data_IF_716636697484
#
_entry.id   IF_716636697484
#
_cell.length_a   1.000
_cell.length_b   1.000
_cell.length_c   1.000
_cell.angle_alpha   90.00
_cell.angle_beta   90.00
_cell.angle_gamma   90.00
#
_symmetry.space_group_name_H-M   'P 1'
#
loop_
_entity.id
_entity.type
_entity.pdbx_description
1 polymer ?
#
# COMPACT_ATOMS: atom_id res chain seq x y z
N UNK A 1 9.69 -21.64 -11.77
CA UNK A 1 8.37 -21.25 -12.10
C UNK A 1 7.52 -21.29 -10.76
N UNK A 2 7.63 -21.94 -9.72
CA UNK A 2 7.05 -22.24 -8.59
C UNK A 2 7.42 -21.56 -7.53
N UNK A 3 8.60 -21.04 -7.42
CA UNK A 3 8.89 -19.73 -6.20
C UNK A 3 8.16 -18.28 -6.27
N UNK A 4 7.84 -17.86 -7.57
CA UNK A 4 7.16 -16.48 -7.82
C UNK A 4 5.42 -16.72 -7.03
N UNK A 5 4.91 -17.94 -7.85
CA UNK A 5 3.62 -17.75 -7.23
C UNK A 5 3.55 -17.88 -5.85
N UNK A 6 4.50 -18.74 -5.21
CA UNK A 6 4.61 -18.63 -3.75
C UNK A 6 5.13 -16.95 -2.75
N UNK A 7 5.70 -16.44 -3.44
CA UNK A 7 6.10 -15.27 -3.10
C UNK A 7 5.11 -13.75 -3.53
N UNK A 8 3.90 -14.19 -4.55
CA UNK A 8 3.03 -13.23 -4.89
C UNK A 8 1.94 -13.47 -4.33
N UNK A 9 1.83 -14.87 -3.69
CA UNK A 9 0.39 -15.27 -2.80
C UNK A 9 0.80 -14.40 -1.47
N UNK A 10 2.24 -14.37 -0.76
CA UNK A 10 2.41 -14.07 0.45
C UNK A 10 2.40 -12.33 0.18
N UNK A 11 2.67 -11.75 -0.69
CA UNK A 11 2.21 -10.47 -1.14
C UNK A 11 0.92 -10.18 -0.83
N UNK A 12 0.18 -10.49 -1.27
CA UNK A 12 -1.26 -10.64 -1.96
C UNK A 12 -1.82 -10.51 -0.22
N UNK A 13 -1.17 -12.09 0.73
CA UNK A 13 -2.13 -12.27 1.77
C UNK A 13 -1.36 -10.81 3.18
N UNK A 14 -0.49 -10.26 2.81
CA UNK A 14 -0.05 -9.50 3.49
C UNK A 14 -0.54 -8.02 3.28
N UNK A 15 -0.74 -7.90 2.08
CA UNK A 15 -1.29 -6.53 1.19
C UNK A 15 -2.42 -6.24 2.04
N UNK A 16 -3.62 -7.17 2.48
CA UNK A 16 -4.71 -7.77 2.81
C UNK A 16 -4.95 -7.72 4.15
N UNK A 17 -3.85 -8.51 4.33
CA UNK A 17 -3.92 -8.64 6.35
C UNK A 17 -3.49 -6.88 6.92
N UNK A 18 -2.65 -5.98 6.15
CA UNK A 18 -2.27 -4.81 6.16
C UNK A 18 -3.03 -3.61 6.09
N UNK A 19 -3.98 -3.82 4.82
CA UNK A 19 -5.14 -3.23 4.21
C UNK A 19 -6.12 -3.26 5.16
N UNK A 20 -6.73 -4.39 5.95
CA UNK A 20 -7.73 -4.86 6.76
C UNK A 20 -7.50 -4.11 8.15
N UNK A 21 -5.86 -4.10 8.91
CA UNK A 21 -5.64 -4.25 9.92
C UNK A 21 -5.58 -2.59 10.43
N UNK A 22 -5.33 -1.61 9.04
CA UNK A 22 -5.18 0.08 8.96
C UNK A 22 -6.71 -0.06 9.02
N UNK A 23 -7.31 -0.15 8.19
CA UNK A 23 -9.11 0.27 8.16
C UNK A 23 -9.87 -0.04 9.46
N UNK A 24 -9.47 -1.74 9.85
CA UNK A 24 -9.86 -1.64 11.40
C UNK A 24 -9.54 -0.48 12.48
N UNK A 25 -8.15 -0.56 12.61
CA UNK A 25 -7.37 0.14 13.33
C UNK A 25 -7.72 1.63 13.35
N UNK A 26 -7.44 2.45 11.54
CA UNK A 26 -7.80 3.58 11.53
C UNK A 26 -9.37 3.67 11.63
N UNK A 27 -9.60 3.19 10.54
CA UNK A 27 -11.41 3.20 10.51
C UNK A 27 -12.06 3.23 11.84
N UNK A 28 -11.95 2.08 12.68
CA UNK A 28 -12.33 1.74 13.81
C UNK A 28 -12.29 3.00 14.65
N UNK A 29 -10.91 3.78 14.88
CA UNK A 29 -10.95 4.64 15.92
C UNK A 29 -11.49 5.97 15.72
N UNK A 30 -11.59 6.40 14.46
CA UNK A 30 -12.55 7.24 13.70
C UNK A 30 -13.59 7.12 13.63
N UNK A 31 -14.48 5.84 13.54
CA UNK A 31 -16.11 5.63 14.24
C UNK A 31 -15.95 5.10 15.53
N UNK A 32 -14.97 5.12 16.61
CA UNK A 32 -15.62 5.34 18.41
C UNK A 32 -15.25 6.89 18.22
N UNK A 33 -14.93 7.91 17.80
CA UNK A 33 -14.87 9.01 17.73
C UNK A 33 -16.15 9.70 17.21
N UNK A 34 -16.89 9.44 16.83
CA UNK A 34 -18.25 9.66 16.43
C UNK A 34 -18.38 9.87 15.13
N UNK A 35 -17.60 9.84 14.46
CA UNK A 35 -17.70 9.77 12.60
C UNK A 35 -18.78 9.06 12.04
N UNK A 36 -19.30 9.37 11.03
CA UNK A 36 -20.31 8.51 10.85
C UNK A 36 -19.29 7.29 9.79
N UNK A 37 -19.93 6.24 9.23
CA UNK A 37 -18.77 5.09 8.61
C UNK A 37 -18.41 5.46 6.97
N UNK A 38 -18.82 6.16 6.38
CA UNK A 38 -18.21 7.06 5.00
C UNK A 38 -16.92 7.64 5.47
N UNK A 39 -16.75 8.60 6.28
CA UNK A 39 -15.91 9.05 6.83
C UNK A 39 -14.69 8.33 7.53
N UNK A 40 -14.94 7.45 7.91
CA UNK A 40 -14.09 6.18 8.64
C UNK A 40 -13.83 5.32 7.45
N UNK A 41 -14.19 4.91 6.49
CA UNK A 41 -13.93 4.06 5.41
C UNK A 41 -13.02 5.24 4.59
N UNK A 42 -13.24 6.48 4.50
CA UNK A 42 -12.23 7.44 3.95
C UNK A 42 -11.08 7.86 4.42
N UNK A 43 -10.77 7.76 5.83
CA UNK A 43 -9.63 7.97 6.90
C UNK A 43 -8.49 6.72 6.45
N UNK A 44 -9.36 5.18 7.07
CA UNK A 44 -9.02 4.89 6.25
C UNK A 44 -7.96 3.69 5.00
N UNK A 45 -8.46 4.52 3.88
CA UNK A 45 -7.92 4.43 2.63
C UNK A 45 -7.32 5.36 2.52
N UNK A 46 -7.23 6.20 2.66
CA UNK A 46 -5.94 7.83 2.97
C UNK A 46 -4.67 6.29 3.90
N UNK A 47 -4.67 6.26 4.33
CA UNK A 47 -3.47 5.39 5.69
C UNK A 47 -3.04 4.38 4.80
N UNK A 48 -3.25 4.17 3.11
CA UNK A 48 -2.89 2.83 2.68
C UNK A 48 -1.71 3.36 1.81
N UNK A 49 -1.73 4.75 1.36
CA UNK A 49 -1.11 5.84 1.16
C UNK A 49 0.35 5.63 1.60
N UNK A 50 1.24 4.24 1.44
CA UNK A 50 2.43 4.63 1.67
C UNK A 50 3.78 3.67 0.70
N UNK A 51 4.38 4.84 -0.18
CA UNK A 51 5.43 4.40 -0.75
C UNK A 51 6.67 4.75 -0.50
N UNK A 52 6.62 5.70 0.59
CA UNK A 52 8.56 6.34 0.74
C UNK A 52 8.99 4.69 1.66
N UNK A 53 8.02 3.88 2.50
CA UNK A 53 8.59 2.65 2.85
C UNK A 53 9.30 1.62 1.71
N UNK A 54 8.26 1.49 1.08
CA UNK A 54 8.65 0.80 -0.55
C UNK A 54 10.10 1.02 -1.01
N UNK A 55 10.39 2.47 -1.19
CA UNK A 55 11.37 2.68 -2.40
C UNK A 55 12.50 2.42 -0.76
N UNK A 56 12.58 2.95 -0.02
CA UNK A 56 13.59 2.44 1.14
C UNK A 56 13.80 1.17 1.14
N UNK A 57 12.90 0.18 1.47
CA UNK A 57 12.81 -1.46 1.10
C UNK A 57 13.80 -2.11 -0.20
N UNK A 58 13.25 -0.76 -1.37
CA UNK A 58 14.19 -1.35 -2.61
C UNK A 58 15.21 -1.06 -2.57
N UNK A 59 15.40 -0.20 -2.04
CA UNK A 59 17.08 0.80 -1.62
C UNK A 59 17.73 -0.07 -1.08
N UNK A 60 17.44 -0.84 0.03
CA UNK A 60 17.95 -1.80 0.95
C UNK A 60 18.46 -2.81 0.31
N UNK A 61 17.03 -3.30 -0.33
CA UNK A 61 17.36 -4.89 -0.84
C UNK A 61 18.27 -4.98 -1.90
N UNK A 62 18.77 -3.64 -2.18
CA UNK A 62 19.75 -3.53 -3.56
C UNK A 62 21.18 -3.37 -3.06
N UNK A 63 20.96 -2.84 -1.65
CA UNK A 63 22.39 -2.64 -0.89
C UNK A 63 23.11 -3.56 -0.43
N UNK A 64 21.70 -4.80 0.20
CA UNK A 64 22.53 -6.12 0.75
C UNK A 64 22.50 -7.40 -0.27
N UNK A 65 22.50 -6.97 -1.92
CA UNK A 65 22.44 -7.77 -2.84
C UNK A 65 21.62 -8.55 -3.44
N UNK A 66 20.15 -8.23 -2.64
CA UNK A 66 19.39 -8.98 -2.76
C UNK A 66 18.08 -9.36 -4.19
N UNK A 67 18.45 -7.77 -4.50
CA UNK A 67 18.18 -7.10 -5.66
C UNK A 67 18.63 -6.56 -6.54
N UNK A 68 18.94 -7.02 -7.88
CA UNK A 68 19.64 -6.66 -9.46
C UNK A 68 19.21 -5.03 -9.79
N UNK A 69 19.99 -4.68 -9.87
CA UNK A 69 19.94 -2.74 -10.23
C UNK A 69 18.40 -2.84 -11.36
N UNK A 70 18.28 -3.60 -12.16
CA UNK A 70 16.90 -4.03 -13.08
C UNK A 70 15.76 -3.90 -12.70
N UNK A 71 15.92 -4.98 -11.59
CA UNK A 71 14.80 -5.51 -10.77
C UNK A 71 14.22 -4.25 -9.88
N UNK A 72 15.60 -3.43 -9.18
CA UNK A 72 15.10 -2.27 -8.26
C UNK A 72 14.42 -0.91 -9.40
N UNK A 73 14.81 -0.85 -10.50
CA UNK A 73 14.34 0.22 -11.11
C UNK A 73 12.95 -0.55 -11.82
N UNK A 74 12.27 -1.27 -12.29
CA UNK A 74 11.13 -1.98 -12.10
C UNK A 74 10.28 -1.51 -10.80
N UNK A 75 10.56 -2.01 -9.93
CA UNK A 75 10.00 -2.10 -8.63
C UNK A 75 9.49 -0.32 -8.41
N UNK A 76 10.50 0.57 -8.50
CA UNK A 76 10.53 1.69 -8.10
C UNK A 76 9.49 2.47 -8.94
N UNK A 77 9.32 1.65 -10.20
CA UNK A 77 8.88 2.34 -10.90
C UNK A 77 7.18 1.94 -11.29
N UNK A 78 7.13 1.36 -10.63
CA UNK A 78 5.74 0.19 -10.16
C UNK A 78 5.10 0.85 -9.00
N UNK A 79 5.68 1.04 -8.14
CA UNK A 79 5.80 1.78 -6.38
C UNK A 79 5.62 3.38 -6.95
N UNK A 80 5.75 4.07 -8.35
CA UNK A 80 5.85 5.31 -8.85
C UNK A 80 4.25 5.16 -9.25
N UNK A 81 3.94 4.53 -10.07
CA UNK A 81 2.68 4.62 -10.54
C UNK A 81 1.39 4.59 -9.85
N UNK A 82 1.51 3.38 -8.86
CA UNK A 82 0.91 3.62 -8.21
C UNK A 82 0.66 4.00 -6.79
N UNK A 83 1.61 4.97 -6.49
CA UNK A 83 1.30 6.40 -5.92
C UNK A 83 0.61 7.30 -6.36
N UNK A 84 0.85 7.48 -8.26
CA UNK A 84 0.43 8.28 -8.71
C UNK A 84 -1.38 8.44 -8.80
N UNK A 85 -1.52 7.12 -9.42
CA UNK A 85 -2.57 6.23 -9.35
C UNK A 85 -3.50 6.87 -7.76
N UNK A 86 -3.11 6.56 -6.47
CA UNK A 86 -3.62 6.68 -5.08
C UNK A 86 -4.49 8.06 -5.05
N UNK A 87 -3.81 9.18 -4.99
CA UNK A 87 -4.60 10.66 -4.91
C UNK A 87 -5.51 10.58 -6.65
N UNK A 88 -5.52 10.12 -7.72
CA UNK A 88 -6.60 10.28 -8.92
C UNK A 88 -7.68 9.88 -8.30
N UNK A 89 -7.35 8.34 -7.94
CA UNK A 89 -8.59 7.74 -7.05
C UNK A 89 -9.16 8.48 -6.49
N UNK A 90 -8.55 8.80 -5.45
CA UNK A 90 -8.87 9.30 -4.18
C UNK A 90 -9.59 10.95 -4.67
N UNK A 91 -9.33 11.47 -6.05
CA UNK A 91 -9.81 12.71 -6.53
C UNK A 91 -11.35 12.26 -6.82
N UNK A 92 -11.51 11.34 -7.52
CA UNK A 92 -13.01 10.72 -7.65
C UNK A 92 -13.77 10.08 -6.83
N UNK A 93 -13.27 9.81 -5.48
CA UNK A 93 -14.13 9.10 -4.40
C UNK A 93 -14.39 10.49 -3.38
N UNK A 94 -13.81 11.77 -4.03
CA UNK A 94 -14.57 12.91 -3.41
C UNK A 94 -15.49 14.00 -3.90
N UNK A 95 -16.07 12.98 -4.73
CA UNK A 95 -17.57 13.71 -5.23
C UNK A 95 -18.65 13.12 -5.03
N UNK A 96 -18.93 11.82 -4.10
CA UNK A 96 -19.75 11.78 -3.71
C UNK A 96 -20.29 12.46 -2.26
#
# INVERSE_FOLDING_TARGET
GGSLKGLLIIIVILTALSVAGKIIGCGGTTWLMGNGWNESLRVGSVMVGRGALELVLISYGLFIGYIDTLQSAALITVTLLTVFLAPLLHGVFRKG
#
